data_IF_095063103352
#
_entry.id   IF_095063103352
#
_cell.length_a   1.000
_cell.length_b   1.000
_cell.length_c   1.000
_cell.angle_alpha   90.00
_cell.angle_beta   90.00
_cell.angle_gamma   90.00
#
_symmetry.space_group_name_H-M   'P 1'
#
loop_
_entity.id
_entity.type
_entity.pdbx_description
1 polymer ?
#
# COMPACT_ATOMS: atom_id res chain seq x y z
N UNK A 1 -73.37 16.87 39.12
CA UNK A 1 -72.86 16.03 37.63
C UNK A 1 -71.65 15.79 37.36
N UNK A 2 -71.04 15.28 38.23
CA UNK A 2 -69.18 14.70 38.17
C UNK A 2 -69.59 14.24 36.39
N UNK A 3 -68.68 14.47 34.97
CA UNK A 3 -67.94 13.61 33.94
C UNK A 3 -67.26 13.25 34.32
N UNK A 4 -66.73 12.14 34.51
CA UNK A 4 -65.58 11.44 34.41
C UNK A 4 -64.59 11.03 32.98
N UNK A 5 -63.89 11.96 32.47
CA UNK A 5 -62.48 11.75 31.63
C UNK A 5 -61.82 10.49 31.72
N UNK A 6 -62.12 9.46 30.89
CA UNK A 6 -61.28 8.65 30.73
C UNK A 6 -59.88 8.90 30.48
N UNK A 7 -59.09 9.19 30.76
CA UNK A 7 -57.59 8.95 29.92
C UNK A 7 -56.99 7.76 29.47
N UNK A 8 -56.69 7.17 28.41
CA UNK A 8 -56.35 6.15 27.74
C UNK A 8 -55.10 6.76 27.03
N UNK A 9 -53.89 6.01 28.20
CA UNK A 9 -52.40 6.30 28.22
C UNK A 9 -52.39 4.74 27.22
N UNK A 10 -51.60 5.57 26.14
CA UNK A 10 -51.59 4.55 24.40
C UNK A 10 -50.09 4.63 25.15
N UNK A 11 -49.54 3.39 25.65
CA UNK A 11 -48.13 2.87 25.39
C UNK A 11 -47.62 2.68 24.23
N UNK A 12 -46.93 3.78 23.48
CA UNK A 12 -45.86 3.19 22.30
C UNK A 12 -44.75 2.31 22.47
N UNK A 13 -45.16 1.05 22.13
CA UNK A 13 -43.98 0.46 22.25
C UNK A 13 -42.73 0.57 20.99
N UNK A 14 -41.76 1.38 21.10
CA UNK A 14 -40.53 1.86 19.88
C UNK A 14 -39.81 0.09 20.19
N UNK A 15 -39.97 -0.67 19.14
CA UNK A 15 -39.22 -1.58 18.81
C UNK A 15 -37.69 -0.83 18.26
N UNK A 16 -36.64 -1.36 19.23
CA UNK A 16 -35.59 -0.93 18.03
C UNK A 16 -35.46 -1.79 17.71
N UNK A 17 -35.35 -2.37 16.58
CA UNK A 17 -34.58 -2.93 15.99
C UNK A 17 -33.44 -2.84 16.12
N UNK A 18 -32.83 -3.48 16.56
CA UNK A 18 -31.03 -3.87 16.09
C UNK A 18 -30.81 -4.40 15.14
N UNK A 19 -30.57 -4.01 14.21
CA UNK A 19 -30.02 -4.32 12.33
C UNK A 19 -28.25 -4.67 12.80
N UNK A 20 -28.59 -6.11 13.38
CA UNK A 20 -26.91 -6.82 12.78
C UNK A 20 -26.65 -6.57 11.95
N UNK A 21 -26.07 -5.55 11.67
CA UNK A 21 -24.93 -5.51 10.07
C UNK A 21 -23.95 -6.60 10.03
N UNK A 22 -24.85 -7.93 9.66
CA UNK A 22 -23.71 -8.85 9.20
C UNK A 22 -22.72 -7.88 8.11
N UNK A 23 -21.79 -8.24 8.54
CA UNK A 23 -20.31 -7.01 7.23
C UNK A 23 -20.15 -8.60 6.71
N UNK A 24 -20.81 -8.33 5.51
CA UNK A 24 -20.79 -9.11 3.71
C UNK A 24 -19.05 -9.39 3.79
N UNK A 25 -18.17 -9.98 4.76
CA UNK A 25 -17.12 -10.54 3.89
C UNK A 25 -17.66 -11.38 2.39
N UNK A 26 -17.46 -10.38 1.98
CA UNK A 26 -17.35 -9.97 0.22
C UNK A 26 -15.88 -10.96 0.13
N UNK A 27 -16.17 -11.97 -0.21
CA UNK A 27 -14.53 -12.66 -0.65
C UNK A 27 -14.26 -11.75 -1.73
N UNK A 28 -13.20 -10.82 -1.75
CA UNK A 28 -13.01 -10.43 -3.07
C UNK A 28 -11.71 -11.12 -3.81
N UNK A 29 -12.15 -10.88 -4.74
CA UNK A 29 -11.19 -12.07 -6.24
C UNK A 29 -9.74 -12.29 -5.23
N UNK A 30 -9.46 -13.35 -5.36
CA UNK A 30 -8.12 -13.74 -5.19
C UNK A 30 -7.16 -13.29 -6.13
N UNK A 31 -7.52 -13.25 -6.95
CA UNK A 31 -6.67 -12.58 -8.13
C UNK A 31 -6.38 -10.77 -8.39
N UNK A 32 -5.29 -10.60 -8.25
CA UNK A 32 -4.96 -9.01 -7.77
C UNK A 32 -6.00 -8.11 -9.06
N UNK A 33 -6.14 -7.05 -8.94
CA UNK A 33 -6.27 -6.04 -10.01
C UNK A 33 -5.24 -5.89 -11.05
N UNK A 34 -5.57 -5.53 -11.71
CA UNK A 34 -4.62 -4.84 -13.05
C UNK A 34 -3.54 -3.82 -12.45
N UNK A 35 -3.21 -4.06 -11.66
CA UNK A 35 -2.28 -2.58 -11.21
C UNK A 35 -0.54 -3.61 -11.82
N UNK A 36 0.55 -2.65 -11.69
CA UNK A 36 2.02 -3.37 -11.52
C UNK A 36 2.84 -3.75 -10.57
N UNK A 37 2.94 -4.76 -10.41
CA UNK A 37 3.49 -4.48 -9.14
C UNK A 37 5.53 -5.14 -9.45
N UNK A 38 5.86 -3.61 -9.30
CA UNK A 38 7.22 -3.75 -9.31
C UNK A 38 8.24 -3.99 -8.39
N UNK A 39 8.93 -5.64 -8.62
CA UNK A 39 9.56 -5.79 -7.57
C UNK A 39 11.08 -5.66 -7.60
N UNK A 40 11.60 -5.35 -6.58
CA UNK A 40 13.33 -4.81 -6.27
C UNK A 40 14.20 -5.82 -5.96
N UNK A 41 14.76 -6.84 -6.13
CA UNK A 41 15.52 -7.50 -5.37
C UNK A 41 17.14 -7.31 -5.21
N UNK A 42 17.83 -6.87 -4.28
CA UNK A 42 18.99 -6.53 -4.62
C UNK A 42 20.05 -7.23 -3.46
N UNK A 43 21.17 -6.43 -3.46
CA UNK A 43 22.28 -6.52 -2.64
C UNK A 43 22.57 -5.08 -2.28
N UNK A 44 23.04 -4.93 -1.32
CA UNK A 44 23.86 -3.59 -0.86
C UNK A 44 25.36 -3.55 -0.96
N UNK A 45 26.07 -2.54 -1.32
CA UNK A 45 27.51 -3.12 -1.24
C UNK A 45 28.26 -3.35 0.38
N UNK A 46 29.17 -3.92 0.57
CA UNK A 46 29.35 -3.98 2.09
C UNK A 46 30.08 -3.16 2.84
N UNK A 47 30.04 -1.33 1.99
CA UNK A 47 30.79 -0.56 2.85
C UNK A 47 29.70 0.69 3.32
N UNK A 48 28.22 -0.32 2.54
CA UNK A 48 27.06 0.44 3.08
C UNK A 48 26.76 0.93 4.12
N UNK A 49 26.90 2.05 5.01
CA UNK A 49 26.23 2.37 6.03
C UNK A 49 24.32 1.90 6.06
N UNK A 50 24.14 1.87 7.46
CA UNK A 50 22.82 1.35 8.12
C UNK A 50 21.97 2.93 7.55
N UNK A 51 22.33 3.89 7.51
CA UNK A 51 22.00 5.44 7.81
C UNK A 51 21.80 5.62 6.00
N UNK A 52 22.95 4.99 5.11
CA UNK A 52 22.50 4.84 3.58
C UNK A 52 21.71 4.37 3.47
N UNK A 53 21.59 3.24 3.66
CA UNK A 53 20.26 1.87 3.08
C UNK A 53 19.18 2.95 3.88
N UNK A 54 18.64 3.02 4.74
CA UNK A 54 17.54 4.04 5.63
C UNK A 54 17.46 5.22 4.77
N UNK A 55 18.15 5.79 3.98
CA UNK A 55 17.92 6.98 3.36
C UNK A 55 17.64 6.54 2.13
N UNK A 56 17.90 5.40 1.33
CA UNK A 56 17.48 4.97 -0.11
C UNK A 56 16.50 4.07 0.05
N UNK A 57 15.58 3.46 1.14
CA UNK A 57 14.43 3.08 0.76
C UNK A 57 13.46 4.12 1.70
N UNK A 58 14.06 5.09 2.48
CA UNK A 58 13.10 6.70 2.62
C UNK A 58 12.47 6.86 1.04
N UNK A 59 13.94 7.40 0.26
CA UNK A 59 13.39 7.78 -0.92
C UNK A 59 12.27 6.85 -1.82
N UNK A 60 11.92 5.79 -1.89
CA UNK A 60 11.49 4.67 -2.42
C UNK A 60 9.87 5.42 -1.71
N UNK A 61 9.52 5.79 -0.61
CA UNK A 61 8.58 6.18 0.11
C UNK A 61 8.19 7.58 -0.30
N UNK A 62 9.48 8.38 -0.64
CA UNK A 62 9.33 9.85 -1.26
C UNK A 62 8.71 9.63 -2.74
N UNK A 63 9.02 8.92 -3.27
CA UNK A 63 8.53 8.75 -4.43
C UNK A 63 7.58 8.22 -4.78
N UNK A 64 6.77 7.50 -3.70
CA UNK A 64 5.12 7.26 -3.80
C UNK A 64 4.50 8.57 -3.06
N UNK A 65 4.94 9.88 -2.69
CA UNK A 65 3.93 11.00 -2.25
C UNK A 65 4.31 12.15 -3.62
N UNK A 66 5.58 11.68 -4.51
CA UNK A 66 5.55 12.78 -5.32
C UNK A 66 5.14 12.47 -6.79
N UNK A 67 4.77 10.91 -6.84
CA UNK A 67 4.13 10.62 -8.09
C UNK A 67 2.52 9.84 -8.06
N UNK A 68 1.62 10.17 -8.46
CA UNK A 68 0.12 9.59 -7.58
C UNK A 68 0.15 8.56 -8.32
N UNK A 69 0.64 8.22 -9.84
CA UNK A 69 0.59 6.67 -9.88
C UNK A 69 1.47 5.54 -9.48
N UNK A 70 2.16 5.76 -8.32
CA UNK A 70 2.26 4.68 -7.26
C UNK A 70 1.85 4.74 -6.23
N UNK A 71 0.88 3.58 -6.00
CA UNK A 71 -0.16 3.77 -5.24
C UNK A 71 0.26 2.96 -3.40
N UNK A 72 1.28 2.32 -3.95
CA UNK A 72 2.12 1.21 -2.64
C UNK A 72 3.09 1.06 -3.07
N UNK A 73 4.21 0.97 -1.49
CA UNK A 73 5.14 0.71 -1.38
C UNK A 73 5.28 -0.36 -0.19
N UNK A 74 6.30 -1.02 -0.56
CA UNK A 74 6.90 -1.98 0.73
C UNK A 74 8.25 -1.90 0.69
N UNK A 75 9.36 -1.80 1.68
CA UNK A 75 10.70 -1.21 1.36
C UNK A 75 11.20 -1.96 2.82
N UNK A 76 10.79 -2.80 3.80
CA UNK A 76 10.81 -4.03 4.26
C UNK A 76 11.07 -5.06 4.08
N UNK A 77 11.90 -5.75 3.34
CA UNK A 77 11.74 -7.12 3.64
C UNK A 77 12.15 -8.32 5.04
N UNK A 78 11.30 -8.73 5.08
CA UNK A 78 11.18 -9.80 6.76
C UNK A 78 12.41 -10.90 6.55
N UNK A 79 12.25 -11.82 5.33
CA UNK A 79 13.00 -13.10 4.95
C UNK A 79 13.64 -13.20 3.49
N UNK A 80 14.65 -13.42 3.31
CA UNK A 80 15.37 -13.63 1.72
C UNK A 80 15.80 -15.01 1.75
N UNK A 81 15.68 -15.49 0.73
CA UNK A 81 15.59 -16.52 0.51
C UNK A 81 16.64 -16.35 -1.14
N UNK A 82 17.83 -16.95 -1.17
CA UNK A 82 18.86 -16.86 -2.11
C UNK A 82 20.00 -15.82 -2.01
N UNK A 83 20.50 -15.11 -2.57
CA UNK A 83 21.93 -14.39 -2.73
C UNK A 83 21.37 -12.67 -2.47
N UNK A 84 19.89 -12.60 -2.49
CA UNK A 84 19.76 -10.93 -2.73
C UNK A 84 19.16 -10.65 -1.06
N UNK A 85 20.01 -9.91 -0.49
CA UNK A 85 19.47 -9.94 0.57
C UNK A 85 18.51 -8.85 1.03
N UNK A 86 18.10 -8.10 0.39
CA UNK A 86 16.71 -7.35 0.79
C UNK A 86 15.85 -7.07 -0.60
N UNK A 87 14.92 -6.50 -0.37
CA UNK A 87 13.73 -6.30 -1.60
C UNK A 87 12.97 -5.06 -0.83
N UNK A 88 12.39 -4.02 -2.33
CA UNK A 88 11.32 -3.41 -1.82
C UNK A 88 10.44 -3.28 -2.76
N UNK A 89 9.26 -2.96 -3.00
CA UNK A 89 8.11 -2.94 -3.95
C UNK A 89 7.50 -1.79 -4.35
N UNK A 90 6.69 -1.67 -4.91
CA UNK A 90 5.86 -0.50 -5.52
C UNK A 90 4.77 -1.19 -6.41
N UNK A 91 3.93 -0.33 -6.41
CA UNK A 91 2.97 -0.48 -7.24
C UNK A 91 2.54 0.07 -7.50
N UNK A 92 1.77 0.28 -9.24
CA UNK A 92 1.37 1.43 -9.86
C UNK A 92 0.15 0.94 -10.57
N UNK A 93 -0.29 2.03 -10.33
CA UNK A 93 -2.03 1.55 -10.96
C UNK A 93 -2.11 1.19 -11.83
N UNK A 94 -1.27 1.44 -13.09
CA UNK A 94 -1.40 1.19 -14.65
C UNK A 94 0.16 0.60 -15.29
N UNK A 95 0.49 -0.21 -16.27
CA UNK A 95 1.57 -0.05 -16.80
C UNK A 95 1.67 1.76 -17.58
N UNK A 96 0.99 2.50 -17.63
CA UNK A 96 1.46 3.93 -18.01
C UNK A 96 2.01 4.69 -16.67
N UNK A 97 1.72 4.39 -15.66
CA UNK A 97 2.59 5.14 -14.41
C UNK A 97 3.87 4.79 -14.24
N UNK A 98 3.74 3.27 -14.45
CA UNK A 98 5.33 2.57 -14.64
C UNK A 98 6.10 3.80 -15.79
N UNK A 99 5.69 3.53 -16.46
CA UNK A 99 6.86 4.55 -18.02
C UNK A 99 6.65 5.79 -17.25
N UNK A 100 5.49 6.60 -16.59
CA UNK A 100 5.63 8.16 -16.33
C UNK A 100 6.71 7.98 -15.08
N UNK A 101 6.58 7.05 -14.36
CA UNK A 101 8.04 6.94 -12.92
C UNK A 101 9.45 6.61 -13.68
N UNK A 102 9.45 5.66 -14.76
CA UNK A 102 11.11 5.73 -15.78
C UNK A 102 11.26 7.37 -16.47
N UNK A 103 12.58 7.01 -15.75
CA UNK A 103 13.69 8.80 -16.32
C UNK A 103 12.67 9.68 -15.61
N UNK A 104 11.22 9.63 -14.61
CA UNK A 104 11.01 10.88 -13.59
C UNK A 104 12.33 11.42 -13.29
N UNK A 105 11.84 13.07 -12.64
CA UNK A 105 12.98 13.42 -11.83
C UNK A 105 12.77 13.34 -10.23
N UNK A 106 11.39 12.23 -9.79
CA UNK A 106 11.41 11.54 -8.71
C UNK A 106 12.60 10.58 -8.67
N UNK A 107 12.65 9.84 -9.29
CA UNK A 107 12.87 8.67 -9.98
C UNK A 107 14.97 9.24 -9.94
N UNK A 108 15.41 10.19 -10.44
CA UNK A 108 16.67 10.82 -10.83
C UNK A 108 17.11 11.23 -9.71
N UNK A 109 16.71 12.10 -8.75
CA UNK A 109 16.82 12.09 -7.71
C UNK A 109 17.12 10.94 -6.56
N UNK A 110 16.08 10.37 -6.65
CA UNK A 110 16.29 9.04 -5.59
C UNK A 110 17.36 7.92 -6.06
N UNK A 111 17.62 8.13 -7.31
CA UNK A 111 19.30 7.24 -8.00
C UNK A 111 20.68 8.30 -7.47
N UNK A 112 20.56 9.04 -6.89
CA UNK A 112 21.80 9.73 -6.30
C UNK A 112 21.87 8.98 -5.12
N UNK A 113 21.10 8.53 -4.58
CA UNK A 113 21.25 8.37 -3.12
C UNK A 113 21.15 6.20 -3.29
N UNK A 114 20.45 6.05 -4.21
CA UNK A 114 20.56 4.50 -4.22
C UNK A 114 21.33 3.54 -4.92
N UNK A 115 21.55 3.95 -6.42
CA UNK A 115 22.69 3.34 -7.02
C UNK A 115 24.02 3.59 -7.02
N UNK A 116 24.91 4.47 -5.50
CA UNK A 116 25.85 4.53 -5.17
C UNK A 116 26.16 3.38 -4.11
N UNK A 117 25.02 2.94 -3.69
CA UNK A 117 25.11 1.52 -2.52
C UNK A 117 24.78 0.42 -2.54
N UNK A 118 24.00 0.45 -3.92
CA UNK A 118 23.46 -0.75 -4.80
C UNK A 118 24.41 -1.71 -5.52
N UNK A 119 25.20 -2.75 -4.80
CA UNK A 119 25.75 -3.73 -5.20
C UNK A 119 25.41 -4.26 -6.56
N UNK A 120 24.20 -4.99 -6.53
CA UNK A 120 23.69 -5.58 -7.52
C UNK A 120 21.85 -5.61 -7.33
N UNK A 121 21.13 -5.87 -8.40
CA UNK A 121 19.76 -5.27 -8.41
C UNK A 121 18.93 -6.55 -9.14
N UNK A 122 17.54 -6.86 -9.29
CA UNK A 122 16.99 -7.83 -10.40
C UNK A 122 15.56 -7.33 -10.44
N UNK A 123 15.26 -6.53 -11.34
CA UNK A 123 13.57 -6.04 -11.38
C UNK A 123 13.11 -7.08 -12.01
N UNK A 124 11.53 -7.06 -11.49
CA UNK A 124 10.21 -7.70 -11.98
C UNK A 124 9.46 -6.77 -11.79
N UNK A 125 8.84 -6.50 -12.95
CA UNK A 125 7.21 -5.95 -13.64
C UNK A 125 6.45 -7.12 -13.87
N UNK A 126 5.12 -7.18 -12.56
CA UNK A 126 4.06 -8.06 -12.74
C UNK A 126 2.86 -7.58 -13.04
N UNK A 127 2.15 -8.19 -13.84
CA UNK A 127 0.64 -7.70 -13.86
C UNK A 127 0.08 -8.97 -14.37
N UNK A 128 -2.13 -8.65 -14.13
CA UNK A 128 -2.62 -9.64 -14.04
C UNK A 128 -3.36 -9.31 -15.87
#
# INVERSE_FOLDING_TARGET
>A
MKKSVLSIIGALFLIVGATTAFGDHHGGSKIAPKTVIHVVTLTWKDDASDEQIKKALDGVKTIAKKLDGVTRVWTRAIKTQGDHGHAFVMEFADEQALKDYAGSDAQKEWYKVYLPIRARSTTFDITN
#
